data_IF_569270715224
#
_entry.id   IF_569270715224
#
_cell.length_a   1.000
_cell.length_b   1.000
_cell.length_c   1.000
_cell.angle_alpha   90.00
_cell.angle_beta   90.00
_cell.angle_gamma   90.00
#
_symmetry.space_group_name_H-M   'P 1'
#
loop_
_entity.id
_entity.type
_entity.pdbx_description
1 polymer ?
#
# COMPACT_ATOMS: atom_id res chain seq x y z
N UNK A 1 -7.94 12.51 -16.53
CA UNK A 1 -8.28 11.35 -15.62
C UNK A 1 -8.84 11.99 -14.35
N UNK A 2 -10.08 11.71 -13.60
CA UNK A 2 -10.34 12.13 -11.91
C UNK A 2 -9.52 11.58 -11.27
N UNK A 3 -8.89 11.40 -10.19
CA UNK A 3 -8.87 10.68 -8.64
C UNK A 3 -9.73 11.18 -7.80
N UNK A 4 -10.38 10.67 -7.16
CA UNK A 4 -11.03 11.27 -6.33
C UNK A 4 -10.33 10.67 -4.40
N UNK A 5 -10.06 11.72 -3.76
CA UNK A 5 -9.01 11.40 -2.73
C UNK A 5 -7.33 11.64 -2.99
N UNK A 6 -6.87 11.24 -1.28
CA UNK A 6 -5.65 12.03 -1.82
C UNK A 6 -4.72 11.10 -1.05
N UNK A 7 -4.94 9.76 -0.38
CA UNK A 7 -4.09 8.75 -0.06
C UNK A 7 -3.50 7.75 -0.58
N UNK A 8 -2.48 7.02 -0.22
CA UNK A 8 -1.83 6.33 -1.15
C UNK A 8 -2.32 5.81 -2.30
N UNK A 9 -3.54 4.95 -2.19
CA UNK A 9 -3.72 4.23 -3.23
C UNK A 9 -4.30 5.26 -4.43
N UNK A 10 -5.05 7.06 -3.98
CA UNK A 10 -4.72 7.75 -4.73
C UNK A 10 -3.81 8.55 -5.43
N UNK A 11 -2.98 8.70 -4.70
CA UNK A 11 -1.51 9.14 -5.15
C UNK A 11 -0.52 7.73 -6.08
N UNK A 12 -1.19 6.68 -5.67
CA UNK A 12 -0.34 5.72 -6.55
C UNK A 12 -1.47 5.48 -8.26
N UNK A 13 -2.62 5.57 -8.15
CA UNK A 13 -3.30 5.72 -9.58
C UNK A 13 -2.77 6.96 -10.42
N UNK A 14 -2.60 8.27 -9.48
CA UNK A 14 -2.55 9.48 -10.20
C UNK A 14 -0.82 9.54 -10.93
N UNK A 15 -0.27 8.78 -10.42
CA UNK A 15 1.03 8.59 -10.90
C UNK A 15 1.37 7.54 -12.08
N UNK A 16 0.52 6.47 -11.79
CA UNK A 16 0.49 5.66 -12.73
C UNK A 16 -0.36 6.17 -13.67
N UNK A 17 -1.39 7.24 -13.81
CA UNK A 17 -1.93 6.95 -15.27
C UNK A 17 -0.61 8.56 -16.04
N UNK A 18 -0.08 9.47 -14.99
CA UNK A 18 0.33 10.64 -15.70
C UNK A 18 1.67 9.88 -16.18
N UNK A 19 2.02 8.91 -15.76
CA UNK A 19 3.20 8.27 -15.99
C UNK A 19 2.69 7.41 -17.68
N UNK A 20 1.46 6.87 -17.81
CA UNK A 20 0.87 6.70 -18.74
C UNK A 20 0.89 7.91 -19.75
N UNK A 21 1.00 8.93 -19.62
CA UNK A 21 0.48 10.49 -20.44
C UNK A 21 -0.76 10.85 -20.37
N UNK A 22 -1.13 10.40 -19.45
CA UNK A 22 -3.02 10.89 -19.21
C UNK A 22 -2.90 12.30 -18.37
N UNK A 23 -3.56 13.43 -18.68
CA UNK A 23 -3.90 14.53 -17.24
C UNK A 23 -4.09 14.03 -16.47
N UNK A 24 -4.10 14.45 -15.47
CA UNK A 24 -4.45 13.99 -13.66
C UNK A 24 -5.03 15.25 -13.21
N UNK A 25 -6.40 14.99 -12.45
CA UNK A 25 -6.82 15.96 -11.27
C UNK A 25 -7.16 15.40 -10.18
N UNK A 26 -6.36 15.39 -9.02
CA UNK A 26 -6.72 14.92 -7.66
C UNK A 26 -7.78 15.76 -6.79
N UNK A 27 -8.94 15.41 -6.73
CA UNK A 27 -10.18 15.68 -5.53
C UNK A 27 -9.88 15.55 -4.21
N UNK A 28 -9.07 16.36 -3.42
CA UNK A 28 -9.31 16.09 -2.03
C UNK A 28 -10.42 16.74 -0.68
N UNK A 29 -10.90 16.01 -0.50
CA UNK A 29 -11.55 16.84 0.37
C UNK A 29 -11.31 17.40 1.71
N UNK A 30 -10.09 16.82 2.50
CA UNK A 30 -9.45 16.95 3.47
C UNK A 30 -9.01 18.21 3.30
N UNK A 31 -8.79 19.40 4.23
CA UNK A 31 -8.00 20.46 4.17
C UNK A 31 -6.37 20.36 4.18
N UNK A 32 -5.24 21.05 3.43
CA UNK A 32 -4.01 21.41 3.31
C UNK A 32 -3.83 20.39 4.41
N UNK A 33 -3.55 20.78 5.99
CA UNK A 33 -2.94 19.99 6.73
C UNK A 33 -3.65 18.86 7.26
N UNK A 34 -4.51 18.41 6.93
CA UNK A 34 -5.02 17.01 7.30
C UNK A 34 -5.28 15.71 6.16
N UNK A 35 -4.91 16.06 4.99
CA UNK A 35 -4.95 15.93 3.57
C UNK A 35 -3.58 14.09 3.66
N UNK A 36 -4.45 13.20 3.21
CA UNK A 36 -3.54 12.19 2.90
C UNK A 36 -4.39 10.79 3.39
N UNK A 37 -5.68 11.26 4.41
CA UNK A 37 -6.15 10.20 4.77
C UNK A 37 -5.66 8.83 5.81
N UNK A 38 -5.86 8.19 5.99
CA UNK A 38 -5.44 7.12 6.77
C UNK A 38 -3.71 6.61 6.67
N UNK A 39 -3.69 7.18 5.34
CA UNK A 39 -1.68 6.74 5.28
C UNK A 39 -0.99 7.78 5.28
N UNK A 40 -1.09 8.61 5.96
CA UNK A 40 -0.70 9.48 7.21
C UNK A 40 -0.33 8.95 8.41
N UNK A 41 -0.80 8.45 8.78
CA UNK A 41 -1.13 7.50 10.28
C UNK A 41 0.16 6.31 10.14
N UNK A 42 -0.05 6.07 9.04
CA UNK A 42 0.82 4.51 8.96
C UNK A 42 2.17 4.88 9.53
N UNK A 43 2.56 4.22 10.58
CA UNK A 43 4.31 4.06 11.35
C UNK A 43 5.11 2.71 10.95
N UNK A 44 4.05 1.72 10.38
CA UNK A 44 4.41 0.29 10.13
C UNK A 44 4.57 0.15 9.08
N UNK A 45 5.19 -0.51 7.69
CA UNK A 45 4.99 -1.33 7.14
C UNK A 45 5.48 -2.33 6.75
N UNK A 46 4.93 -3.44 6.66
CA UNK A 46 5.36 -4.61 6.06
C UNK A 46 5.48 -4.89 5.18
N UNK A 47 6.79 -5.76 4.22
CA UNK A 47 7.08 -5.37 2.82
C UNK A 47 8.54 -6.62 2.98
N UNK A 48 7.88 -7.18 2.13
CA UNK A 48 8.69 -8.68 1.34
C UNK A 48 9.89 -8.55 1.83
N UNK A 49 10.82 -9.27 1.95
CA UNK A 49 12.52 -9.18 1.29
C UNK A 49 13.07 -10.49 1.89
N UNK A 50 13.88 -10.68 0.78
CA UNK A 50 14.14 -12.38 0.92
C UNK A 50 15.68 -11.96 2.15
N UNK A 51 16.47 -10.74 2.45
CA UNK A 51 17.46 -10.94 3.15
C UNK A 51 17.42 -9.63 3.37
N UNK A 52 18.50 -9.53 5.22
CA UNK A 52 18.33 -8.42 5.85
C UNK A 52 19.20 -7.57 4.88
N UNK A 53 18.30 -6.42 5.93
CA UNK A 53 18.93 -5.03 4.82
C UNK A 53 19.63 -3.95 5.92
N UNK A 54 20.01 -2.44 6.16
CA UNK A 54 20.44 -1.70 6.78
C UNK A 54 19.46 -1.37 8.11
N UNK A 55 17.99 -1.44 7.86
CA UNK A 55 17.04 -1.48 8.57
C UNK A 55 16.21 -2.31 9.27
N UNK A 56 16.34 -3.93 8.33
CA UNK A 56 15.54 -5.13 8.36
C UNK A 56 16.36 -6.26 9.10
N UNK A 57 16.54 -6.28 9.95
CA UNK A 57 17.23 -7.60 10.30
C UNK A 57 17.49 -8.92 10.12
N UNK A 58 16.07 -9.42 9.40
CA UNK A 58 16.48 -10.77 9.09
C UNK A 58 15.04 -10.74 7.38
N UNK A 59 15.16 -11.59 6.90
CA UNK A 59 14.11 -12.24 5.94
C UNK A 59 13.25 -12.11 6.21
N UNK A 60 12.50 -11.83 5.06
CA UNK A 60 10.37 -12.23 5.67
C UNK A 60 10.00 -12.52 4.29
N UNK A 61 9.38 -13.73 4.14
CA UNK A 61 9.24 -14.43 3.11
C UNK A 61 8.00 -14.50 2.43
N UNK A 62 7.20 -14.54 1.26
CA UNK A 62 6.36 -14.44 0.60
C UNK A 62 4.91 -15.68 1.99
N UNK A 63 5.68 -16.68 1.97
CA UNK A 63 4.63 -17.60 2.52
C UNK A 63 4.97 -17.12 4.22
N UNK A 64 5.68 -16.71 4.56
CA UNK A 64 5.99 -16.26 6.12
C UNK A 64 4.71 -15.03 5.98
N UNK A 65 4.91 -14.05 5.11
CA UNK A 65 3.61 -12.83 5.20
C UNK A 65 2.36 -13.25 5.30
N UNK A 66 2.38 -14.26 4.49
CA UNK A 66 0.77 -15.18 3.95
C UNK A 66 0.49 -15.68 5.46
N UNK A 67 0.72 -16.62 5.70
CA UNK A 67 0.99 -16.88 7.60
C UNK A 67 0.43 -16.28 8.48
N UNK A 68 1.22 -14.62 8.66
CA UNK A 68 0.90 -13.77 9.36
C UNK A 68 -0.43 -12.96 8.95
N UNK A 69 -0.88 -13.04 7.64
CA UNK A 69 -1.91 -12.18 7.21
C UNK A 69 -2.94 -13.30 7.64
N UNK A 70 -3.12 -14.36 7.34
CA UNK A 70 -4.06 -15.51 7.71
C UNK A 70 -4.56 -15.41 9.69
N UNK A 71 -3.31 -15.53 9.85
CA UNK A 71 -3.35 -15.37 11.86
C UNK A 71 -3.51 -13.86 12.09
N UNK A 72 -3.96 -12.94 11.24
CA UNK A 72 -4.08 -11.81 11.71
C UNK A 72 -5.75 -11.42 11.19
N UNK A 73 -5.95 -11.90 10.32
CA UNK A 73 -7.31 -11.98 9.58
C UNK A 73 -8.58 -13.14 10.19
N UNK A 74 -7.95 -13.90 11.19
CA UNK A 74 -8.65 -15.04 10.72
C UNK A 74 -9.12 -15.62 10.35
N UNK A 75 -8.37 -16.00 8.79
CA UNK A 75 -8.65 -16.50 7.64
C UNK A 75 -9.46 -15.89 6.79
N UNK A 76 -9.86 -14.41 7.34
CA UNK A 76 -11.11 -14.03 6.58
C UNK A 76 -9.64 -13.50 5.18
N UNK A 77 -9.90 -13.55 4.06
CA UNK A 77 -8.87 -12.56 3.45
C UNK A 77 -9.10 -13.63 2.05
N UNK A 78 -8.96 -12.89 1.22
CA UNK A 78 -9.40 -13.26 -0.29
C UNK A 78 -7.37 -13.89 -0.72
N UNK A 79 -7.15 -15.41 -1.05
CA UNK A 79 -5.42 -15.34 -0.71
C UNK A 79 -5.25 -14.68 -2.45
N UNK A 80 -6.23 -14.81 -3.34
CA UNK A 80 -5.23 -14.29 -4.90
C UNK A 80 -5.00 -12.60 -4.67
N UNK A 81 -6.10 -11.91 -3.94
CA UNK A 81 -6.19 -10.18 -3.71
C UNK A 81 -4.80 -10.41 -2.98
N UNK A 82 -4.61 -11.13 -1.76
CA UNK A 82 -3.70 -11.01 -0.82
C UNK A 82 -2.34 -11.32 -1.39
N UNK A 83 -2.03 -12.30 -2.05
CA UNK A 83 -0.94 -12.77 -2.91
C UNK A 83 -0.20 -12.11 -3.83
N UNK A 84 -1.37 -10.88 -4.62
CA UNK A 84 -0.91 -10.09 -5.50
C UNK A 84 -0.77 -8.79 -4.66
N UNK A 85 -1.05 -8.38 -3.44
CA UNK A 85 -0.60 -7.05 -2.83
C UNK A 85 0.68 -7.60 -1.90
N UNK A 86 0.84 -8.76 -1.30
CA UNK A 86 2.51 -9.36 -1.34
C UNK A 86 3.27 -9.05 -2.00
N UNK A 87 3.55 -9.62 -2.96
CA UNK A 87 4.28 -9.16 -4.26
C UNK A 87 4.65 -7.89 -4.53
#
# INVERSE_FOLDING_TARGET
>A
MLVVGGGNAALSAAITAARAGASVIIAEHAPITMRGGNSRHTRNLRALHPAPTEVLTESYGEEEYWDDLLRVTGGRTDEVLARMTIR
#
